data_IF_164564493896
#
_entry.id   IF_164564493896
#
_cell.length_a   1.000
_cell.length_b   1.000
_cell.length_c   1.000
_cell.angle_alpha   90.00
_cell.angle_beta   90.00
_cell.angle_gamma   90.00
#
_symmetry.space_group_name_H-M   'P 1'
#
loop_
_entity.id
_entity.type
_entity.pdbx_description
1 polymer ?
#
# COMPACT_ATOMS: atom_id res chain seq x y z
N UNK A 1 27.25 -26.47 -21.03
CA UNK A 1 26.64 -27.67 -21.22
C UNK A 1 25.88 -27.25 -22.52
N UNK A 2 25.82 -28.03 -23.53
CA UNK A 2 24.87 -27.27 -24.72
C UNK A 2 23.85 -28.79 -24.04
N UNK A 3 22.50 -28.30 -23.32
CA UNK A 3 21.77 -28.96 -23.19
C UNK A 3 20.26 -29.35 -24.13
N UNK A 4 20.85 -28.37 -25.68
CA UNK A 4 19.88 -28.56 -27.10
C UNK A 4 18.66 -27.64 -26.54
N UNK A 5 18.32 -27.44 -24.93
CA UNK A 5 17.21 -26.85 -24.74
C UNK A 5 16.86 -25.26 -26.06
N UNK A 6 15.67 -25.05 -26.23
CA UNK A 6 15.08 -23.98 -26.94
C UNK A 6 15.13 -22.98 -26.04
N UNK A 7 15.98 -21.86 -25.83
CA UNK A 7 16.28 -20.37 -24.94
C UNK A 7 14.91 -19.50 -25.67
N UNK A 8 14.60 -19.59 -27.22
CA UNK A 8 14.15 -18.59 -27.24
C UNK A 8 12.76 -18.19 -26.95
N UNK A 9 11.85 -19.09 -26.45
CA UNK A 9 11.08 -18.42 -24.99
C UNK A 9 11.36 -17.63 -24.12
N UNK A 10 12.40 -18.01 -23.73
CA UNK A 10 12.44 -17.66 -22.25
C UNK A 10 13.45 -16.17 -22.72
N UNK A 11 14.07 -16.28 -23.58
CA UNK A 11 14.64 -14.74 -24.17
C UNK A 11 13.69 -13.84 -24.85
N UNK A 12 12.53 -14.02 -25.10
CA UNK A 12 11.36 -13.57 -25.26
C UNK A 12 10.64 -13.11 -24.13
N UNK A 13 10.48 -13.64 -23.51
CA UNK A 13 9.73 -13.30 -22.16
C UNK A 13 10.35 -12.47 -21.17
N UNK A 14 11.89 -12.56 -21.17
CA UNK A 14 12.82 -12.06 -20.33
C UNK A 14 12.86 -10.15 -20.96
N UNK A 15 13.05 -10.40 -22.30
CA UNK A 15 12.68 -9.12 -23.08
C UNK A 15 11.65 -8.56 -22.85
N UNK A 16 10.23 -9.23 -23.11
CA UNK A 16 9.21 -8.68 -22.64
C UNK A 16 8.99 -7.79 -20.94
N UNK A 17 9.97 -8.47 -20.31
CA UNK A 17 9.84 -8.26 -18.79
C UNK A 17 11.00 -6.77 -18.45
N UNK A 18 12.03 -6.61 -19.49
CA UNK A 18 12.99 -5.71 -19.31
C UNK A 18 12.00 -4.63 -20.37
N UNK A 19 11.05 -4.73 -20.85
CA UNK A 19 10.24 -3.52 -21.62
C UNK A 19 9.17 -3.38 -21.02
N UNK A 20 8.89 -3.92 -19.73
CA UNK A 20 7.84 -3.62 -18.58
C UNK A 20 8.36 -2.64 -17.72
N UNK A 21 9.46 -3.02 -17.37
CA UNK A 21 10.37 -2.72 -16.04
C UNK A 21 10.65 -1.39 -17.03
N UNK A 22 11.29 -0.85 -18.58
CA UNK A 22 11.90 0.48 -18.97
C UNK A 22 10.43 1.12 -19.20
N UNK A 23 9.46 1.18 -19.40
CA UNK A 23 8.00 1.85 -19.21
C UNK A 23 7.66 1.76 -17.95
N UNK A 24 8.40 1.23 -16.88
CA UNK A 24 7.75 1.33 -15.66
C UNK A 24 8.58 2.65 -14.85
N UNK A 25 10.03 2.36 -15.48
CA UNK A 25 11.18 3.71 -14.49
C UNK A 25 10.83 5.08 -15.87
N UNK A 26 10.37 4.71 -17.24
CA UNK A 26 10.23 6.43 -18.09
C UNK A 26 8.97 6.81 -16.60
N UNK A 27 7.31 5.96 -16.45
CA UNK A 27 6.58 6.52 -16.12
C UNK A 27 6.88 6.91 -14.68
N UNK A 28 7.91 6.09 -13.76
CA UNK A 28 8.34 7.07 -12.55
C UNK A 28 9.29 8.25 -13.02
N UNK A 29 9.84 8.32 -13.18
CA UNK A 29 10.64 9.72 -14.17
C UNK A 29 9.56 10.87 -13.99
N UNK A 30 8.41 10.94 -14.80
CA UNK A 30 7.48 11.57 -14.78
C UNK A 30 6.17 11.63 -13.73
N UNK A 31 6.39 10.95 -12.95
CA UNK A 31 6.21 11.04 -11.82
C UNK A 31 4.36 10.48 -11.56
N UNK A 32 4.38 9.62 -13.08
CA UNK A 32 2.90 8.78 -13.26
C UNK A 32 3.59 7.57 -12.18
N UNK A 33 3.35 7.46 -11.03
CA UNK A 33 3.74 6.09 -9.94
C UNK A 33 2.87 5.17 -10.17
N UNK A 34 1.61 5.55 -9.90
CA UNK A 34 0.58 4.56 -10.46
C UNK A 34 0.55 3.56 -11.50
N UNK A 35 1.13 4.40 -12.31
CA UNK A 35 0.99 3.99 -13.58
C UNK A 35 2.79 2.72 -13.63
N UNK A 36 3.62 3.60 -13.07
CA UNK A 36 4.84 2.57 -13.29
C UNK A 36 4.84 1.67 -12.45
N UNK A 37 4.04 1.48 -11.07
CA UNK A 37 3.13 0.26 -10.25
C UNK A 37 2.69 -0.66 -11.20
N UNK A 38 1.92 -0.85 -11.98
CA UNK A 38 1.53 -1.47 -13.05
C UNK A 38 2.49 -2.18 -13.98
N UNK A 39 2.77 -1.25 -14.51
CA UNK A 39 4.19 -1.87 -15.25
C UNK A 39 5.33 -2.58 -14.62
N UNK A 40 5.80 -2.09 -13.76
CA UNK A 40 6.66 -3.06 -12.95
C UNK A 40 6.28 -4.08 -12.40
N UNK A 41 4.95 -4.36 -11.92
CA UNK A 41 3.96 -5.58 -11.81
C UNK A 41 3.67 -6.44 -13.00
N UNK A 42 3.83 -5.59 -13.91
CA UNK A 42 3.80 -6.76 -15.24
C UNK A 42 5.47 -6.97 -15.65
N UNK A 43 6.28 -6.77 -15.34
CA UNK A 43 7.45 -7.15 -15.67
C UNK A 43 8.04 -8.08 -14.56
N UNK A 44 7.45 -8.28 -13.48
CA UNK A 44 7.33 -9.20 -12.29
C UNK A 44 6.43 -10.25 -12.45
N UNK A 45 5.54 -10.04 -13.37
CA UNK A 45 4.80 -11.76 -13.56
C UNK A 45 5.23 -11.92 -15.14
N UNK A 46 6.17 -11.68 -15.70
CA UNK A 46 7.07 -12.06 -16.90
C UNK A 46 8.09 -12.78 -16.51
N UNK A 47 8.76 -12.00 -15.42
CA UNK A 47 9.91 -12.13 -14.91
C UNK A 47 10.44 -12.36 -13.48
N UNK A 48 9.94 -13.12 -12.67
CA UNK A 48 9.58 -13.24 -11.10
C UNK A 48 11.44 -12.41 -10.61
N UNK A 49 12.24 -12.85 -11.32
CA UNK A 49 13.39 -12.78 -10.51
C UNK A 49 14.11 -11.29 -10.82
N UNK A 50 13.03 -10.46 -12.02
CA UNK A 50 13.38 -9.21 -12.27
C UNK A 50 14.30 -8.27 -11.05
N UNK A 51 15.50 -8.67 -10.62
CA UNK A 51 15.82 -7.44 -9.30
C UNK A 51 15.34 -6.14 -9.82
N UNK A 52 15.47 -5.65 -10.81
CA UNK A 52 15.66 -4.26 -10.54
C UNK A 52 14.44 -3.84 -10.65
N UNK A 53 13.57 -4.47 -11.72
CA UNK A 53 12.18 -4.28 -11.60
C UNK A 53 11.58 -4.59 -9.77
N UNK A 54 11.72 -5.62 -8.70
CA UNK A 54 11.40 -5.12 -8.02
C UNK A 54 12.25 -3.68 -6.75
N UNK A 55 12.72 -3.92 -7.39
CA UNK A 55 13.75 -2.90 -6.78
C UNK A 55 13.05 -1.50 -6.60
N UNK A 56 12.84 -0.95 -8.16
CA UNK A 56 12.35 -0.06 -8.43
C UNK A 56 10.97 -0.27 -7.78
N UNK A 57 10.06 -1.06 -7.53
CA UNK A 57 8.82 -1.11 -7.28
C UNK A 57 8.76 -0.77 -5.82
N UNK A 58 9.86 -1.35 -5.09
CA UNK A 58 9.70 -0.83 -3.76
C UNK A 58 10.36 0.42 -3.55
N UNK A 59 10.82 1.09 -4.36
CA UNK A 59 11.27 2.65 -4.45
C UNK A 59 9.63 3.19 -4.67
N UNK A 60 9.34 3.24 -5.42
CA UNK A 60 7.62 3.95 -5.70
C UNK A 60 7.07 3.41 -4.63
N UNK A 61 6.86 2.03 -3.76
CA UNK A 61 6.00 2.15 -2.99
C UNK A 61 6.28 3.25 -1.65
N UNK A 62 7.71 3.34 -1.81
CA UNK A 62 7.94 4.51 -0.73
C UNK A 62 7.76 5.76 -0.90
N UNK A 63 7.68 6.18 -2.73
CA UNK A 63 7.56 7.42 -2.77
C UNK A 63 5.71 7.15 -2.82
N UNK A 64 4.77 6.41 -2.60
CA UNK A 64 3.34 6.89 -2.90
C UNK A 64 3.20 6.44 -1.36
N UNK A 65 4.14 6.38 -0.28
CA UNK A 65 3.61 6.12 0.94
C UNK A 65 3.81 4.70 1.63
N UNK A 66 3.52 4.26 0.55
CA UNK A 66 3.33 2.70 1.08
C UNK A 66 4.69 1.64 1.75
N UNK A 67 4.67 1.97 2.66
CA UNK A 67 5.96 1.77 3.30
C UNK A 67 6.40 -0.02 3.56
N UNK A 68 5.22 -0.72 3.79
CA UNK A 68 5.23 -1.91 4.22
C UNK A 68 5.35 -2.91 2.70
N UNK A 69 4.88 -2.08 1.72
CA UNK A 69 4.68 -2.63 0.17
C UNK A 69 5.97 -2.86 -0.56
N UNK A 70 6.61 -1.79 -0.05
CA UNK A 70 8.11 -1.11 -0.47
C UNK A 70 8.97 -2.44 0.17
N UNK A 71 8.94 -2.29 1.81
CA UNK A 71 9.71 -3.57 2.41
C UNK A 71 9.45 -4.73 2.05
N UNK A 72 8.47 -5.06 1.62
CA UNK A 72 7.96 -6.58 1.02
C UNK A 72 8.68 -6.66 -0.10
N UNK A 73 9.09 -5.84 -1.26
CA UNK A 73 9.63 -6.15 -2.27
C UNK A 73 11.09 -6.52 -1.99
N UNK A 74 11.68 -5.59 -1.47
CA UNK A 74 12.93 -5.38 -0.94
C UNK A 74 13.43 -6.66 -0.63
N UNK A 75 12.49 -7.37 0.56
CA UNK A 75 13.46 -8.49 1.28
C UNK A 75 13.15 -9.35 0.26
N UNK A 76 12.12 -9.75 -0.61
CA UNK A 76 12.02 -10.80 -1.51
C UNK A 76 13.45 -10.54 -2.48
N UNK A 77 13.51 -9.05 -3.24
CA UNK A 77 14.76 -8.74 -4.23
C UNK A 77 16.08 -9.50 -3.23
N UNK A 78 16.04 -9.11 -1.93
CA UNK A 78 17.82 -9.96 -1.36
C UNK A 78 17.25 -11.24 -1.19
N UNK A 79 16.26 -12.16 -0.94
CA UNK A 79 15.95 -13.38 -0.92
C UNK A 79 16.95 -13.76 -2.27
N UNK A 80 16.36 -13.10 -3.81
CA UNK A 80 17.10 -13.42 -4.70
C UNK A 80 18.30 -12.85 -5.47
N UNK A 81 18.45 -12.16 -4.68
CA UNK A 81 19.71 -11.74 -4.90
C UNK A 81 20.87 -11.16 -3.28
N UNK A 82 21.40 -11.83 -2.66
CA UNK A 82 21.44 -11.52 -1.44
C UNK A 82 22.91 -10.55 -1.96
N UNK A 83 23.90 -10.27 -2.46
CA UNK A 83 24.41 -10.11 -2.75
C UNK A 83 24.62 -8.86 -4.38
N UNK A 84 25.25 -7.70 -4.00
CA UNK A 84 25.27 -6.41 -4.86
C UNK A 84 23.83 -6.21 -4.99
N UNK A 85 23.16 -6.30 -4.60
CA UNK A 85 21.61 -5.26 -4.39
C UNK A 85 21.57 -4.50 -3.87
N UNK A 86 20.38 -3.22 -4.22
CA UNK A 86 20.70 -2.04 -3.67
C UNK A 86 19.28 -2.33 -2.81
N UNK A 87 18.32 -3.12 -2.99
CA UNK A 87 17.70 -3.51 -1.67
C UNK A 87 18.07 -3.60 -0.77
N UNK A 88 18.87 -4.49 -0.05
CA UNK A 88 19.97 -4.58 0.88
C UNK A 88 20.55 -3.02 1.72
N UNK A 89 21.04 -1.65 0.94
CA UNK A 89 21.09 -0.87 1.38
C UNK A 89 19.62 0.13 1.81
N UNK A 90 18.76 -0.02 1.22
CA UNK A 90 17.32 0.51 1.59
C UNK A 90 16.92 -0.52 2.66
N UNK A 91 16.93 -1.56 2.98
CA UNK A 91 16.39 -2.23 4.13
C UNK A 91 17.13 -1.99 5.49
N UNK A 92 18.49 -1.80 5.18
CA UNK A 92 19.79 -1.36 6.52
C UNK A 92 19.16 0.10 7.01
N UNK A 93 18.86 1.02 6.13
CA UNK A 93 18.74 2.23 6.03
C UNK A 93 17.49 2.84 7.06
N UNK A 94 16.25 1.86 6.42
CA UNK A 94 15.01 1.79 7.65
C UNK A 94 14.89 1.41 8.74
N UNK A 95 16.24 -0.29 8.89
CA UNK A 95 15.93 -0.81 10.13
C UNK A 95 16.98 0.36 11.08
N UNK A 96 17.97 0.90 10.37
CA UNK A 96 18.92 1.73 11.58
C UNK A 96 18.30 2.58 12.19
N UNK A 97 17.30 3.53 11.25
CA UNK A 97 16.41 4.25 11.81
C UNK A 97 15.08 3.64 12.67
N UNK A 98 14.81 3.28 14.00
CA UNK A 98 13.93 3.02 14.83
C UNK A 98 13.02 3.69 14.93
N UNK A 99 13.11 5.34 15.02
CA UNK A 99 12.07 6.27 14.78
C UNK A 99 11.37 6.27 13.48
N UNK A 100 11.68 6.17 12.40
CA UNK A 100 11.43 5.65 11.08
C UNK A 100 10.29 4.30 11.18
N UNK A 101 10.95 3.38 11.73
CA UNK A 101 9.96 2.27 12.08
C UNK A 101 8.62 1.93 12.56
N UNK A 102 8.77 2.82 13.86
CA UNK A 102 7.82 3.46 14.45
C UNK A 102 6.46 4.29 14.30
N UNK A 103 7.35 5.41 13.60
CA UNK A 103 6.72 6.51 12.50
C UNK A 103 5.87 5.49 11.67
N UNK A 104 6.28 4.85 10.67
CA UNK A 104 5.43 3.48 9.65
C UNK A 104 4.60 2.61 10.44
N UNK A 105 4.77 2.15 11.37
CA UNK A 105 3.59 1.56 12.39
C UNK A 105 2.93 2.26 13.19
N UNK A 106 2.46 3.21 13.48
CA UNK A 106 1.93 4.39 14.11
C UNK A 106 1.25 4.56 12.31
N UNK A 107 1.44 5.11 11.22
CA UNK A 107 1.08 5.41 10.69
C UNK A 107 -0.19 4.12 9.86
N UNK A 108 0.30 2.75 9.94
CA UNK A 108 -0.74 1.52 9.82
C UNK A 108 -1.45 1.66 10.74
N UNK A 109 -1.41 1.43 12.32
CA UNK A 109 -2.39 1.64 12.91
C UNK A 109 -3.65 2.76 12.82
N UNK A 110 -3.24 4.05 12.81
CA UNK A 110 -3.70 4.82 12.46
C UNK A 110 -4.12 4.94 11.37
N UNK A 111 -4.38 4.52 10.30
CA UNK A 111 -4.83 4.31 9.07
C UNK A 111 -6.18 3.29 9.19
N UNK A 112 -5.88 2.15 9.76
CA UNK A 112 -6.95 1.46 9.74
C UNK A 112 -7.47 1.48 11.05
N UNK A 113 -7.57 2.76 11.53
CA UNK A 113 -8.25 2.77 12.95
C UNK A 113 -9.21 3.94 12.06
N UNK A 114 -9.05 4.86 10.74
CA UNK A 114 -9.99 5.47 10.57
C UNK A 114 -10.72 4.75 9.53
N UNK A 115 -10.04 3.79 8.96
CA UNK A 115 -11.09 2.73 8.12
C UNK A 115 -12.17 2.57 9.07
N UNK A 116 -11.56 1.86 10.23
CA UNK A 116 -12.86 1.26 11.65
C UNK A 116 -13.93 2.79 11.47
N UNK A 117 -13.22 3.76 11.62
CA UNK A 117 -13.96 4.79 11.79
C UNK A 117 -15.24 4.76 10.63
N UNK A 118 -14.33 4.81 9.57
CA UNK A 118 -15.58 5.07 8.26
C UNK A 118 -16.46 4.11 8.25
N UNK A 119 -16.54 2.75 8.61
CA UNK A 119 -17.18 1.51 8.40
C UNK A 119 -18.37 2.04 9.61
N UNK A 120 -17.86 2.59 10.63
CA UNK A 120 -19.10 3.11 11.77
C UNK A 120 -19.94 4.42 11.32
N UNK A 121 -19.57 4.45 10.18
CA UNK A 121 -19.65 6.45 9.68
C UNK A 121 -19.47 7.22 10.82
N UNK A 122 -18.68 7.31 11.75
CA UNK A 122 -18.26 8.05 12.15
C UNK A 122 -16.99 8.73 11.85
N UNK A 123 -17.68 9.95 10.87
CA UNK A 123 -16.75 10.52 10.12
C UNK A 123 -15.49 11.55 10.40
N UNK A 124 -16.06 12.39 11.78
CA UNK A 124 -14.90 12.89 12.69
C UNK A 124 -13.98 12.44 13.30
N UNK A 125 -14.20 11.21 13.45
CA UNK A 125 -13.38 10.45 13.85
C UNK A 125 -12.41 9.96 12.78
N UNK A 126 -12.67 9.61 11.64
CA UNK A 126 -11.88 8.99 10.73
C UNK A 126 -11.04 10.09 10.19
N UNK A 127 -11.06 11.50 10.01
CA UNK A 127 -11.01 12.34 9.41
C UNK A 127 -9.86 13.21 10.30
N UNK A 128 -9.83 13.08 11.76
CA UNK A 128 -9.05 13.17 12.69
C UNK A 128 -8.23 12.55 12.81
N UNK A 129 -7.76 10.84 12.27
CA UNK A 129 -7.14 10.18 12.68
C UNK A 129 -6.55 9.74 11.10
N UNK A 130 -7.58 10.17 9.99
CA UNK A 130 -6.56 10.40 8.27
C UNK A 130 -5.46 11.53 8.79
N UNK A 131 -5.80 12.67 9.38
CA UNK A 131 -4.74 13.97 9.17
C UNK A 131 -3.25 13.53 10.79
N UNK A 132 -3.92 12.91 11.45
CA UNK A 132 -2.80 12.42 11.73
C UNK A 132 -1.66 10.91 11.50
N UNK A 133 -2.16 10.56 10.23
CA UNK A 133 -1.39 9.57 9.43
C UNK A 133 -0.96 10.32 8.55
N UNK A 134 -1.40 11.60 7.97
CA UNK A 134 -0.68 12.31 6.87
C UNK A 134 0.20 13.48 7.81
N UNK A 135 0.28 13.59 9.15
CA UNK A 135 1.80 13.72 10.05
C UNK A 135 2.36 13.20 9.71
N UNK A 136 2.39 11.89 9.76
CA UNK A 136 3.27 11.17 10.18
C UNK A 136 4.34 10.45 9.06
N UNK A 137 3.20 10.56 7.78
CA UNK A 137 3.18 9.98 6.42
C UNK A 137 2.81 10.77 5.42
N UNK A 138 3.47 11.87 5.03
CA UNK A 138 2.32 13.39 4.02
C UNK A 138 2.51 12.60 2.57
N UNK A 139 3.42 11.42 2.33
CA UNK A 139 3.54 10.85 0.83
C UNK A 139 2.18 9.75 0.60
N UNK A 140 1.21 9.59 1.79
CA UNK A 140 0.49 8.30 1.84
C UNK A 140 -1.02 8.88 0.88
N UNK A 141 -0.74 8.44 -0.58
CA UNK A 141 -1.61 8.97 -1.25
C UNK A 141 -3.06 8.32 -1.06
N UNK A 142 -3.37 6.94 -0.80
CA UNK A 142 -4.31 6.62 -0.12
C UNK A 142 -5.07 7.11 1.37
N UNK A 143 -4.03 7.85 2.04
CA UNK A 143 -4.57 8.76 2.87
C UNK A 143 -5.43 9.76 2.83
N UNK A 144 -4.83 10.20 1.58
CA UNK A 144 -5.30 12.20 0.76
C UNK A 144 -6.76 11.82 -0.06
N UNK A 145 -6.83 10.30 -0.61
CA UNK A 145 -7.67 9.84 -0.98
C UNK A 145 -9.35 9.80 -0.48
N UNK A 146 -9.00 9.04 0.67
CA UNK A 146 -9.48 8.94 1.88
C UNK A 146 -10.26 10.08 2.16
N UNK A 147 -9.44 11.21 2.87
CA UNK A 147 -9.26 12.02 3.70
C UNK A 147 -10.50 13.50 2.45
N UNK A 148 -10.16 13.24 1.55
CA UNK A 148 -10.45 13.82 0.58
C UNK A 148 -12.13 13.74 -0.10
N UNK A 149 -12.75 12.11 0.30
CA UNK A 149 -13.75 11.17 0.07
C UNK A 149 -14.64 11.96 1.12
N UNK A 150 -14.10 11.90 2.34
CA UNK A 150 -15.07 12.51 3.50
C UNK A 150 -15.09 13.75 3.57
N UNK A 151 -14.22 14.72 3.28
CA UNK A 151 -14.79 16.12 3.05
C UNK A 151 -15.86 16.48 1.49
N UNK A 152 -15.83 15.62 0.72
CA UNK A 152 -16.92 15.81 -0.20
C UNK A 152 -18.05 15.19 0.07
N UNK A 153 -18.34 13.82 1.10
CA UNK A 153 -19.32 13.74 1.84
C UNK A 153 -19.97 14.69 2.91
N UNK A 154 -18.83 15.66 3.55
CA UNK A 154 -19.25 16.67 4.54
C UNK A 154 -19.40 18.13 3.65
N UNK A 155 -19.79 18.06 2.53
CA UNK A 155 -19.25 18.99 1.04
C UNK A 155 -19.02 20.10 1.55
N UNK A 156 -17.30 19.89 2.08
CA UNK A 156 -16.24 20.99 2.63
C UNK A 156 -15.51 20.78 1.20
N UNK A 157 -16.12 20.79 0.54
CA UNK A 157 -15.14 20.92 -1.33
C UNK A 157 -14.17 21.78 -1.61
N UNK A 158 -13.59 22.60 -0.97
CA UNK A 158 -12.58 23.36 -1.20
C UNK A 158 -11.63 22.20 -0.38
N UNK A 159 -11.50 21.84 0.88
CA UNK A 159 -10.63 20.89 1.65
C UNK A 159 -10.67 19.80 0.77
N UNK A 160 -11.77 18.79 0.48
CA UNK A 160 -11.28 18.31 -0.57
C UNK A 160 -10.48 18.26 -1.79
N UNK A 161 -10.47 19.51 -2.58
CA UNK A 161 -9.78 19.75 -3.44
C UNK A 161 -8.41 20.15 -2.94
N UNK A 162 -8.08 20.73 -1.92
CA UNK A 162 -6.45 21.13 -1.81
C UNK A 162 -6.20 19.85 -1.31
N UNK A 163 -6.88 18.66 -1.20
CA UNK A 163 -6.25 17.31 -0.31
C UNK A 163 -6.07 16.84 -1.25
N UNK A 164 -6.86 16.27 -2.62
CA UNK A 164 -6.51 15.88 -3.82
C UNK A 164 -5.24 16.12 -4.34
N UNK A 165 -5.30 17.69 -4.40
CA UNK A 165 -4.17 18.42 -5.35
C UNK A 165 -2.63 18.01 -4.29
N UNK A 166 -2.33 17.83 -3.09
CA UNK A 166 -1.47 17.62 -2.84
C UNK A 166 -1.30 15.47 -3.12
N UNK A 167 -2.13 15.06 -3.08
CA UNK A 167 -2.33 13.20 -3.74
C UNK A 167 -1.22 13.45 -4.82
N UNK A 168 -2.05 14.66 -6.23
CA UNK A 168 -2.00 14.76 -7.50
C UNK A 168 -0.05 15.30 -7.46
N UNK A 169 0.43 15.82 -6.81
CA UNK A 169 1.39 16.14 -6.61
C UNK A 169 2.51 14.38 -6.36
N UNK A 170 2.23 13.64 -5.49
CA UNK A 170 2.90 12.78 -5.48
C UNK A 170 2.91 11.64 -7.09
N UNK A 171 1.59 11.27 -7.00
CA UNK A 171 1.11 10.41 -8.36
C UNK A 171 0.25 11.09 -9.03
N UNK A 172 1.20 12.16 -10.38
CA UNK A 172 0.44 12.99 -11.06
C UNK A 172 -0.87 12.63 -11.94
N UNK A 173 -0.54 11.21 -12.53
CA UNK A 173 -1.53 10.68 -13.47
C UNK A 173 -2.72 9.40 -12.75
N UNK A 174 -2.57 9.64 -11.39
CA UNK A 174 -3.73 8.87 -10.41
C UNK A 174 -4.91 9.15 -10.89
N UNK A 175 -5.74 7.78 -11.82
CA UNK A 175 -6.81 8.21 -12.57
C UNK A 175 -7.93 8.03 -11.05
N UNK A 176 -7.79 7.41 -10.06
CA UNK A 176 -8.48 8.04 -9.17
C UNK A 176 -8.60 8.95 -8.32
N UNK A 177 -7.39 9.71 -8.14
CA UNK A 177 -7.16 11.65 -7.66
C UNK A 177 -7.74 12.72 -8.60
N UNK A 178 -7.55 11.92 -10.12
CA UNK A 178 -8.18 12.51 -11.02
C UNK A 178 -9.28 12.66 -11.00
N UNK A 179 -10.41 11.15 -11.05
CA UNK A 179 -11.71 11.18 -10.59
C UNK A 179 -12.12 11.60 -9.68
N UNK A 180 -11.64 12.17 -8.73
CA UNK A 180 -12.06 12.71 -7.29
C UNK A 180 -12.26 14.19 -7.40
N UNK A 181 -11.06 14.60 -8.34
CA UNK A 181 -10.72 16.12 -8.55
C UNK A 181 -11.82 16.85 -9.60
N UNK A 182 -12.19 15.91 -10.54
CA UNK A 182 -13.53 16.39 -11.91
C UNK A 182 -14.62 16.29 -10.71
N UNK A 183 -15.08 14.96 -10.03
CA UNK A 183 -16.43 15.73 -9.00
C UNK A 183 -16.44 16.82 -8.41
N UNK A 184 -14.97 16.64 -7.80
CA UNK A 184 -15.08 18.38 -6.42
C UNK A 184 -15.23 19.35 -7.46
N UNK A 185 -14.43 19.52 -8.54
CA UNK A 185 -14.74 21.02 -9.65
C UNK A 185 -15.92 21.09 -9.87
N UNK A 186 -16.97 19.96 -9.86
CA UNK A 186 -17.94 20.00 -11.29
C UNK A 186 -18.86 20.56 -9.91
N UNK A 187 -18.82 19.54 -8.86
CA UNK A 187 -19.85 20.76 -7.30
C UNK A 187 -19.37 22.21 -7.24
N UNK A 188 -18.21 22.11 -7.09
CA UNK A 188 -17.92 23.71 -6.83
C UNK A 188 -18.17 24.51 -7.65
N UNK A 189 -18.48 24.43 -9.50
CA UNK A 189 -18.94 25.01 -10.58
C UNK A 189 -20.70 25.29 -10.53
N UNK A 190 -21.09 24.33 -9.85
CA UNK A 190 -22.95 24.33 -9.18
C UNK A 190 -22.87 24.79 -8.17
N UNK A 191 -21.88 25.23 -7.27
CA UNK A 191 -22.11 26.20 -6.32
C UNK A 191 -21.73 27.78 -6.33
N UNK A 192 -20.91 27.43 -7.10
CA UNK A 192 -20.61 28.98 -7.81
C UNK A 192 -21.49 29.46 -9.34
N UNK A 193 -22.65 29.88 -9.03
CA UNK A 193 -23.31 30.13 -10.05
C UNK A 193 -22.26 31.12 -11.21
N UNK A 194 -22.22 31.09 -12.36
CA UNK A 194 -21.26 31.93 -13.24
C UNK A 194 -22.12 33.35 -13.11
N UNK A 195 -21.66 33.81 -12.85
CA UNK A 195 -21.58 35.45 -13.42
C UNK A 195 -21.51 35.39 -14.70
N UNK A 196 -23.52 35.58 -14.96
CA UNK A 196 -23.49 35.61 -16.22
C UNK A 196 -22.64 37.03 -16.85
N UNK A 197 -22.15 36.52 -17.37
CA UNK A 197 -21.46 38.01 -18.73
C UNK A 197 -22.19 38.79 -18.76
N UNK A 198 -21.80 40.32 -17.91
CA UNK A 198 -22.39 41.37 -18.42
C UNK A 198 -22.35 41.77 -19.90
N UNK A 199 -23.98 42.06 -20.01
CA UNK A 199 -23.58 42.50 -21.48
C UNK A 199 -22.92 44.23 -21.74
N UNK A 200 -21.52 43.37 -21.86
CA UNK A 200 -20.97 44.80 -22.62
C UNK A 200 -20.11 44.17 -23.82
N UNK A 201 -20.93 43.97 -24.43
CA UNK A 201 -20.41 43.81 -25.66
C UNK A 201 -20.47 44.60 -26.97
N UNK A 202 -20.06 45.95 -26.45
CA UNK A 202 -20.06 46.96 -27.32
C UNK A 202 -18.67 47.58 -27.08
N UNK A 203 -17.99 47.36 -28.60
CA UNK A 203 -16.62 47.19 -29.29
C UNK A 203 -16.25 48.65 -29.77
N UNK A 204 -15.93 49.49 -28.80
CA UNK A 204 -16.25 51.30 -29.42
C UNK A 204 -14.45 51.53 -30.30
N UNK A 205 -14.29 52.12 -31.40
CA UNK A 205 -12.72 51.77 -31.53
C UNK A 205 -13.09 53.56 -31.87
N UNK A 206 -12.01 54.17 -31.51
CA UNK A 206 -11.96 55.17 -31.43
C UNK A 206 -10.95 55.66 -32.56
N UNK A 207 -11.29 56.37 -33.56
CA UNK A 207 -10.53 56.88 -35.27
C UNK A 207 -10.64 58.12 -34.82
N UNK A 208 -9.90 59.12 -34.87
CA UNK A 208 -9.49 59.97 -34.66
C UNK A 208 -10.66 60.88 -34.19
N UNK A 209 -11.92 61.76 -35.08
CA UNK A 209 -12.64 62.30 -33.83
C UNK A 209 -14.14 62.16 -33.63
N UNK A 210 -14.32 60.63 -34.45
CA UNK A 210 -15.47 59.85 -34.68
C UNK A 210 -15.57 58.52 -33.84
N UNK A 211 -16.35 58.26 -32.68
CA UNK A 211 -16.45 56.63 -32.12
C UNK A 211 -17.41 56.22 -32.80
N UNK A 212 -16.85 55.13 -33.95
CA UNK A 212 -17.35 53.89 -34.50
C UNK A 212 -17.94 52.69 -33.09
N UNK A 213 -19.20 53.02 -33.23
CA UNK A 213 -19.80 51.70 -32.53
C UNK A 213 -20.20 50.84 -33.39
N UNK A 214 -19.35 49.40 -33.46
CA UNK A 214 -20.03 48.49 -34.58
C UNK A 214 -20.35 47.56 -33.06
N UNK A 215 -21.95 47.17 -33.93
CA UNK A 215 -22.51 45.77 -32.76
C UNK A 215 -21.56 44.50 -33.26
N UNK A 216 -21.23 43.27 -32.59
CA UNK A 216 -20.58 42.34 -32.67
C UNK A 216 -21.40 41.13 -33.39
N UNK A 217 -22.55 41.36 -34.10
CA UNK A 217 -23.56 40.15 -35.05
C UNK A 217 -23.54 41.23 -35.95
N UNK A 218 -23.01 40.09 -37.01
CA UNK A 218 -23.34 40.35 -38.30
C UNK A 218 -24.69 38.99 -38.23
N UNK A 219 -25.98 40.09 -38.85
CA UNK A 219 -27.57 39.51 -39.19
C UNK A 219 -26.74 38.84 -40.07
N UNK A 220 -26.64 37.34 -40.77
CA UNK A 220 -26.91 36.62 -41.37
C UNK A 220 -28.55 36.40 -41.80
N UNK A 221 -29.01 36.28 -42.87
CA UNK A 221 -30.02 36.16 -42.64
C UNK A 221 -30.70 34.44 -42.71
N UNK A 222 -31.98 34.47 -41.92
CA UNK A 222 -32.72 33.45 -42.41
C UNK A 222 -32.46 32.44 -41.17
N UNK A 223 -32.34 32.61 -39.24
CA UNK A 223 -32.69 31.74 -38.70
C UNK A 223 -33.52 30.28 -38.71
N UNK A 224 -34.70 31.31 -39.41
CA UNK A 224 -35.74 30.02 -39.23
C UNK A 224 -35.47 28.56 -40.03
N UNK A 225 -34.86 28.89 -41.20
CA UNK A 225 -34.34 27.41 -41.85
C UNK A 225 -33.26 26.80 -41.49
N UNK A 226 -32.52 27.66 -40.69
CA UNK A 226 -31.05 26.78 -39.87
C UNK A 226 -31.62 26.00 -38.91
N UNK A 227 -32.21 26.54 -37.85
CA UNK A 227 -32.80 26.14 -36.94
C UNK A 227 -33.14 24.68 -37.31
N UNK A 228 -34.14 24.83 -38.28
CA UNK A 228 -34.90 23.30 -38.84
C UNK A 228 -34.33 22.47 -38.95
N UNK A 229 -33.04 22.73 -39.71
CA UNK A 229 -32.32 22.11 -39.79
C UNK A 229 -31.33 21.59 -39.00
N UNK A 230 -31.35 22.75 -37.88
CA UNK A 230 -30.58 21.83 -36.69
C UNK A 230 -31.43 21.01 -35.96
N UNK A 231 -32.56 21.31 -36.02
CA UNK A 231 -33.97 20.26 -35.12
C UNK A 231 -33.74 19.23 -35.37
N UNK A 232 -33.83 18.74 -36.95
CA UNK A 232 -33.66 17.46 -37.81
C UNK A 232 -32.69 16.74 -37.65
N UNK A 233 -31.19 17.64 -37.86
CA UNK A 233 -30.03 16.88 -37.55
C UNK A 233 -30.05 16.51 -35.91
N UNK A 234 -30.36 17.15 -34.80
CA UNK A 234 -30.62 16.98 -33.99
C UNK A 234 -31.62 15.95 -33.28
N UNK A 235 -32.94 15.56 -34.01
CA UNK A 235 -33.33 14.33 -33.61
C UNK A 235 -32.99 13.02 -34.18
N UNK A 236 -32.45 13.04 -35.77
CA UNK A 236 -31.86 12.13 -36.39
C UNK A 236 -30.90 11.40 -35.87
N UNK A 237 -29.47 12.46 -34.69
CA UNK A 237 -28.37 12.01 -34.37
C UNK A 237 -28.92 11.47 -32.91
N UNK A 238 -29.75 12.09 -32.13
CA UNK A 238 -30.41 11.42 -30.95
C UNK A 238 -30.95 9.87 -30.98
N UNK A 239 -31.65 9.99 -32.62
CA UNK A 239 -32.46 8.47 -32.72
C UNK A 239 -31.01 7.62 -33.06
N UNK A 240 -29.91 7.80 -33.70
CA UNK A 240 -28.88 7.09 -34.07
C UNK A 240 -28.12 6.76 -32.39
N UNK A 241 -28.30 7.58 -32.02
CA UNK A 241 -27.16 7.41 -30.62
C UNK A 241 -28.26 6.39 -29.54
N UNK A 242 -29.62 6.51 -30.03
CA UNK A 242 -30.31 6.05 -28.96
C UNK A 242 -30.57 4.91 -29.12
N UNK A 243 -30.45 4.25 -30.51
CA UNK A 243 -30.62 2.74 -31.05
C UNK A 243 -29.49 2.18 -30.87
N UNK A 244 -28.41 2.81 -31.92
CA UNK A 244 -27.20 2.45 -32.11
C UNK A 244 -26.06 1.57 -31.37
N UNK A 245 -25.93 3.74 -30.41
CA UNK A 245 -24.48 3.86 -29.80
C UNK A 245 -25.07 3.18 -28.14
N UNK A 246 -26.00 3.57 -27.23
CA UNK A 246 -26.67 3.70 -26.08
C UNK A 246 -26.62 1.79 -25.45
N UNK A 247 -27.11 1.30 -26.57
CA UNK A 247 -27.23 -0.49 -26.22
C UNK A 247 -26.19 -1.19 -26.15
N UNK A 248 -25.34 -0.71 -27.03
CA UNK A 248 -23.48 -1.60 -27.48
C UNK A 248 -23.24 -0.93 -26.16
N UNK A 249 -22.76 0.25 -25.60
CA UNK A 249 -22.31 0.63 -24.55
C UNK A 249 -22.58 0.05 -23.76
N UNK A 250 -23.83 0.33 -23.00
CA UNK A 250 -24.57 -0.33 -22.15
C UNK A 250 -24.05 -1.82 -21.84
N UNK A 251 -24.71 -2.62 -22.86
CA UNK A 251 -24.37 -4.34 -23.06
C UNK A 251 -22.82 -4.11 -22.07
N UNK A 252 -21.79 -3.94 -23.16
CA UNK A 252 -20.33 -3.66 -22.74
C UNK A 252 -20.07 -3.19 -21.44
N UNK A 253 -20.31 -2.16 -20.96
CA UNK A 253 -20.51 -1.94 -19.76
C UNK A 253 -20.86 -2.68 -18.65
N UNK A 254 -21.70 -3.48 -18.77
CA UNK A 254 -22.81 -4.56 -17.91
C UNK A 254 -21.99 -6.01 -17.99
N UNK A 255 -21.18 -6.56 -19.33
CA UNK A 255 -20.29 -7.32 -19.10
C UNK A 255 -18.60 -6.82 -17.95
N UNK A 256 -18.43 -5.57 -18.44
CA UNK A 256 -17.16 -5.64 -17.94
C UNK A 256 -17.41 -4.84 -16.32
N UNK A 257 -18.40 -4.45 -15.82
CA UNK A 257 -19.02 -4.57 -15.22
C UNK A 257 -19.45 -6.13 -14.13
N UNK A 258 -19.92 -7.07 -14.88
CA UNK A 258 -20.20 -8.19 -14.58
C UNK A 258 -18.45 -9.02 -14.02
N UNK A 259 -17.87 -9.22 -15.20
CA UNK A 259 -16.20 -9.46 -14.91
C UNK A 259 -15.54 -8.99 -13.81
N UNK A 260 -15.34 -7.95 -13.47
CA UNK A 260 -14.91 -7.16 -12.44
C UNK A 260 -15.82 -7.94 -11.08
N UNK A 261 -16.72 -8.25 -11.52
CA UNK A 261 -17.61 -8.35 -9.95
C UNK A 261 -17.10 -10.08 -9.67
N UNK A 262 -17.24 -10.47 -10.84
CA UNK A 262 -16.54 -12.15 -10.77
C UNK A 262 -15.16 -12.24 -9.73
N UNK A 263 -14.11 -11.15 -11.06
CA UNK A 263 -12.74 -11.01 -10.02
C UNK A 263 -12.83 -10.70 -9.30
N UNK A 264 -13.44 -9.80 -8.84
CA UNK A 264 -13.36 -9.57 -7.16
C UNK A 264 -13.94 -10.53 -6.30
N UNK A 265 -14.99 -11.03 -6.41
CA UNK A 265 -15.31 -12.47 -6.07
C UNK A 265 -14.57 -13.28 -5.58
N UNK A 266 -13.62 -13.84 -6.81
CA UNK A 266 -12.61 -14.84 -6.90
C UNK A 266 -11.64 -14.30 -5.95
N UNK A 267 -11.23 -13.39 -6.07
CA UNK A 267 -9.93 -12.31 -5.08
C UNK A 267 -10.19 -12.79 -3.96
N UNK A 268 -11.67 -12.13 -3.37
CA UNK A 268 -11.97 -12.28 -2.23
C UNK A 268 -12.03 -13.73 -1.63
N UNK A 269 -12.40 -14.90 -2.53
CA UNK A 269 -12.43 -16.02 -1.37
C UNK A 269 -10.99 -16.42 -1.68
N UNK A 270 -10.82 -16.38 -2.67
CA UNK A 270 -8.95 -16.57 -2.38
C UNK A 270 -7.99 -15.85 -1.34
N UNK A 271 -8.26 -15.05 -1.38
CA UNK A 271 -7.61 -14.19 0.47
C UNK A 271 -8.04 -14.51 1.37
N UNK A 272 -9.60 -14.82 1.25
CA UNK A 272 -10.10 -15.94 2.69
C UNK A 272 -9.86 -17.09 2.78
N UNK A 273 -9.21 -17.87 2.01
CA UNK A 273 -8.35 -19.21 2.11
C UNK A 273 -7.37 -18.48 2.43
N UNK A 274 -6.32 -17.99 1.88
CA UNK A 274 -5.13 -17.37 2.39
C UNK A 274 -5.17 -17.16 3.69
N UNK A 275 -5.85 -16.40 4.28
CA UNK A 275 -6.00 -15.53 5.54
C UNK A 275 -6.39 -17.04 6.48
N UNK A 276 -7.42 -17.76 6.45
CA UNK A 276 -7.25 -19.01 7.02
C UNK A 276 -6.10 -20.24 7.07
N UNK A 277 -5.48 -20.33 6.27
CA UNK A 277 -4.27 -20.75 5.98
C UNK A 277 -2.93 -19.94 7.02
N UNK A 278 -2.76 -18.56 6.63
CA UNK A 278 -2.34 -18.20 7.81
C UNK A 278 -2.51 -18.35 9.26
N UNK A 279 -3.70 -18.19 9.39
CA UNK A 279 -4.34 -18.25 11.11
C UNK A 279 -4.14 -18.97 11.71
N UNK A 280 -4.06 -20.57 10.51
CA UNK A 280 -3.39 -21.88 10.95
C UNK A 280 -1.71 -22.14 10.82
N UNK A 281 -1.47 -21.88 10.43
CA UNK A 281 0.92 -21.40 10.77
C UNK A 281 0.70 -20.44 11.84
N UNK A 282 -0.03 -19.46 12.16
CA UNK A 282 -0.28 -18.40 13.65
C UNK A 282 -0.08 -19.35 14.67
N UNK A 283 -1.28 -20.36 14.49
CA UNK A 283 -1.86 -21.06 15.87
C UNK A 283 -0.89 -22.25 16.04
N UNK A 284 -0.11 -23.21 14.97
CA UNK A 284 1.11 -23.61 14.82
C UNK A 284 1.91 -23.04 15.28
N UNK A 285 2.81 -21.89 14.79
CA UNK A 285 4.05 -21.40 15.86
C UNK A 285 4.04 -20.65 16.71
N UNK A 286 2.77 -20.72 16.93
CA UNK A 286 2.26 -20.31 19.17
C UNK A 286 2.08 -21.27 19.78
N UNK A 287 2.05 -22.35 19.43
CA UNK A 287 2.07 -23.63 20.10
C UNK A 287 3.82 -24.57 19.89
N UNK A 288 4.53 -24.21 19.27
CA UNK A 288 5.41 -24.28 18.87
C UNK A 288 6.48 -23.49 20.05
N UNK A 289 6.06 -22.24 19.68
CA UNK A 289 6.82 -21.25 21.22
C UNK A 289 6.67 -21.18 22.05
N UNK A 290 5.61 -22.24 22.86
CA UNK A 290 4.80 -22.57 24.11
C UNK A 290 5.58 -23.55 24.82
N UNK A 291 5.72 -24.52 23.50
CA UNK A 291 6.54 -26.02 23.54
C UNK A 291 8.05 -25.61 24.04
N UNK A 292 8.50 -24.76 23.35
CA UNK A 292 9.79 -24.20 23.17
C UNK A 292 9.97 -23.87 24.57
N UNK A 293 9.30 -22.11 24.86
CA UNK A 293 8.85 -21.88 26.34
C UNK A 293 9.11 -22.68 27.31
N UNK A 294 8.67 -24.19 27.47
CA UNK A 294 8.53 -24.56 28.43
C UNK A 294 9.66 -25.72 28.57
N UNK A 295 10.67 -26.35 27.47
CA UNK A 295 11.53 -26.90 27.23
C UNK A 295 12.69 -25.91 27.78
N UNK A 296 12.79 -24.57 27.29
CA UNK A 296 13.95 -23.87 28.11
C UNK A 296 13.88 -23.15 29.46
N UNK A 297 12.78 -23.29 30.24
CA UNK A 297 12.67 -23.34 31.53
C UNK A 297 12.47 -24.74 32.49
N UNK A 298 12.37 -25.88 32.09
CA UNK A 298 12.90 -27.37 31.97
C UNK A 298 14.65 -27.07 32.36
N UNK A 299 15.20 -26.61 31.05
CA UNK A 299 16.74 -27.14 31.30
C UNK A 299 17.36 -25.90 31.40
N UNK A 300 16.76 -24.63 31.81
CA UNK A 300 17.20 -23.19 33.12
C UNK A 300 17.02 -24.17 34.44
N UNK A 301 16.28 -24.75 34.88
CA UNK A 301 15.99 -25.83 36.24
C UNK A 301 17.20 -26.42 36.24
N UNK A 302 17.89 -27.30 35.05
CA UNK A 302 18.50 -28.52 34.89
C UNK A 302 19.58 -27.91 35.40
N UNK A 303 20.33 -26.76 34.49
CA UNK A 303 21.46 -26.04 34.62
C UNK A 303 22.03 -25.45 35.63
N UNK A 304 20.55 -24.56 36.87
CA UNK A 304 20.50 -24.36 38.23
C UNK A 304 21.03 -25.01 38.93
N UNK A 305 20.44 -26.68 38.77
CA UNK A 305 20.39 -27.89 39.39
C UNK A 305 22.17 -27.99 39.09
N UNK A 306 22.50 -28.56 38.38
CA UNK A 306 23.93 -28.93 38.29
C UNK A 306 24.56 -28.05 38.84
N UNK A 307 24.64 -26.76 38.69
CA UNK A 307 25.41 -25.35 39.21
C UNK A 307 25.46 -25.50 40.70
N UNK A 308 24.58 -25.71 41.46
CA UNK A 308 24.14 -26.17 43.10
C UNK A 308 24.71 -27.20 43.24
N UNK A 309 24.81 -28.61 42.30
CA UNK A 309 25.38 -29.76 42.78
C UNK A 309 27.29 -29.08 42.68
N UNK A 310 27.23 -28.62 41.70
CA UNK A 310 28.68 -28.36 41.46
C UNK A 310 29.43 -27.32 42.60
N UNK A 311 28.75 -26.30 42.89
CA UNK A 311 29.05 -25.50 44.15
C UNK A 311 29.24 -26.29 45.40
N UNK A 312 28.53 -27.20 45.69
CA UNK A 312 28.36 -27.96 47.09
C UNK A 312 29.59 -28.89 46.98
N UNK A 313 29.90 -29.33 45.84
CA UNK A 313 30.92 -30.61 45.86
C UNK A 313 32.21 -29.30 46.24
N UNK A 314 32.76 -27.87 45.45
CA UNK A 314 33.68 -27.26 45.30
C UNK A 314 33.65 -26.67 47.05
N UNK A 315 32.74 -26.59 47.37
CA UNK A 315 32.63 -25.84 49.18
C UNK A 315 33.40 -27.17 49.95
N UNK A 316 32.66 -28.40 49.71
CA UNK A 316 32.97 -29.92 51.00
C UNK A 316 34.36 -29.58 50.47
N UNK A 317 35.02 -30.30 49.21
CA UNK A 317 36.33 -30.58 48.97
C UNK A 317 37.57 -29.13 48.90
N UNK A 318 36.87 -28.57 48.08
CA UNK A 318 37.68 -27.25 48.06
C UNK A 318 38.09 -26.56 49.58
N UNK A 319 37.19 -26.09 50.21
CA UNK A 319 37.39 -25.05 50.70
C UNK A 319 37.10 -26.13 52.28
N UNK A 320 36.33 -27.02 52.17
CA UNK A 320 36.26 -27.97 54.00
C UNK A 320 34.86 -27.03 54.63
N UNK A 321 33.66 -25.98 54.02
CA UNK A 321 32.91 -25.90 54.49
C UNK A 321 31.62 -26.33 54.46
N UNK A 322 31.63 -27.07 55.14
CA UNK A 322 30.45 -28.44 55.16
C UNK A 322 29.05 -27.83 55.72
N UNK A 323 29.08 -26.78 56.11
CA UNK A 323 27.77 -25.51 56.31
C UNK A 323 27.20 -25.10 55.06
N UNK A 324 28.20 -24.89 53.86
CA UNK A 324 27.79 -23.91 52.43
C UNK A 324 27.32 -25.20 52.18
N UNK A 325 27.96 -26.23 51.60
CA UNK A 325 27.85 -27.40 50.96
C UNK A 325 26.78 -27.86 51.15
N UNK A 326 26.30 -27.99 52.95
CA UNK A 326 24.82 -28.79 53.05
C UNK A 326 23.52 -27.85 52.76
N UNK A 327 23.70 -26.43 52.82
CA UNK A 327 22.91 -25.38 51.98
C UNK A 327 23.03 -25.20 50.95
N UNK A 328 23.58 -25.71 50.00
CA UNK A 328 23.55 -25.86 48.43
C UNK A 328 23.39 -26.56 48.24
N UNK A 329 23.26 -27.99 48.62
CA UNK A 329 22.50 -29.80 48.28
C UNK A 329 21.54 -29.22 49.03
N UNK A 330 20.58 -28.59 49.51
CA UNK A 330 19.34 -28.58 49.75
C UNK A 330 18.39 -28.09 48.46
N UNK A 331 18.86 -27.36 47.49
CA UNK A 331 18.74 -26.64 46.44
C UNK A 331 18.77 -26.95 45.41
N UNK A 332 19.42 -28.41 45.69
CA UNK A 332 19.39 -30.04 44.26
C UNK A 332 18.26 -30.37 44.15
N UNK A 333 17.72 -30.20 43.31
CA UNK A 333 16.57 -31.03 42.63
C UNK A 333 17.01 -32.21 41.74
N UNK A 334 17.07 -33.02 42.59
CA UNK A 334 17.38 -34.65 42.42
C UNK A 334 16.91 -35.33 41.00
N UNK A 335 15.75 -35.13 40.31
CA UNK A 335 14.37 -35.76 39.44
C UNK A 335 15.52 -35.41 38.16
N UNK A 336 15.91 -33.64 37.92
CA UNK A 336 16.60 -33.35 36.92
C UNK A 336 18.61 -33.71 37.06
N UNK A 337 18.78 -34.50 37.65
CA UNK A 337 20.50 -35.25 37.67
C UNK A 337 20.24 -35.88 37.14
N UNK A 338 21.25 -36.57 36.11
CA UNK A 338 21.56 -37.59 35.91
C UNK A 338 21.88 -38.93 36.60
N UNK A 339 22.17 -40.09 36.21
CA UNK A 339 22.04 -41.36 37.23
C UNK A 339 24.16 -41.28 37.96
N UNK A 340 25.01 -40.73 36.90
CA UNK A 340 26.23 -40.06 37.39
C UNK A 340 26.12 -39.22 38.47
N UNK A 341 25.31 -38.13 38.29
CA UNK A 341 25.21 -36.93 39.12
C UNK A 341 24.28 -37.18 40.01
N UNK A 342 22.96 -38.37 40.39
CA UNK A 342 22.59 -38.71 41.57
C UNK A 342 23.49 -39.22 42.28
N UNK A 343 24.49 -40.23 42.16
CA UNK A 343 25.72 -40.61 42.56
C UNK A 343 26.63 -40.17 43.27
N UNK A 344 26.59 -38.84 42.92
CA UNK A 344 27.87 -37.74 43.00
C UNK A 344 26.96 -36.93 44.59
N UNK A 345 25.44 -36.47 44.34
CA UNK A 345 24.67 -36.36 45.09
C UNK A 345 24.45 -36.79 46.56
N UNK A 346 24.71 -37.94 46.08
CA UNK A 346 24.18 -39.72 47.31
C UNK A 346 25.45 -39.32 48.36
N UNK A 347 26.35 -39.59 47.79
CA UNK A 347 28.06 -39.25 48.04
C UNK A 347 27.94 -38.30 48.69
N UNK A 348 27.89 -37.05 48.39
CA UNK A 348 28.25 -35.67 49.37
C UNK A 348 27.15 -35.63 50.38
N UNK A 349 26.09 -36.25 50.50
CA UNK A 349 24.91 -35.98 51.81
C UNK A 349 25.45 -37.02 53.56
N UNK A 350 26.05 -38.26 52.38
CA UNK A 350 27.08 -38.76 53.76
C UNK A 350 28.24 -38.23 54.05
#
# INVERSE_FOLDING_TARGET
PNCGADLSVFLKVRHISNAYYNLGLEQAGVRNLSGAIVSLKNSLKFNKYNIDARNLLGLIYCETGEVVDALSEWVISRSYQPKDNLASHYLDEIQQDRGRLDSVNQTIKKYNQALHYCKQDSRDLAIIQLKKVLSLNPKLVKAHQLLALLYLQDNKLELAKKTLRNAGKIDTNNTTTLRYLREVNARLKEKSPSKKPKDDDLISYQSGNETIIMPKRFKESSIGATLVYIVIGLIVGTAITAFLIVPSVRNKAKEDAQRKLVEASDTISTNGQTIKDLEGQMEDLKNQLEEQTTNNEKVKVQISTYENLLQACVSYYGSKDVTTAGKTLDKVKTKYLSDKAKTIYDRSEE
#
